data_IF_756389372895
#
_entry.id   IF_756389372895
#
_cell.length_a   1.000
_cell.length_b   1.000
_cell.length_c   1.000
_cell.angle_alpha   90.00
_cell.angle_beta   90.00
_cell.angle_gamma   90.00
#
_symmetry.space_group_name_H-M   'P 1'
#
loop_
_entity.id
_entity.type
_entity.pdbx_description
1 polymer ?
#
# COMPACT_ATOMS: atom_id res chain seq x y z
N UNK A 1 43.53 -72.29 -28.28
CA UNK A 1 42.61 -71.32 -29.28
C UNK A 1 41.91 -70.57 -27.52
N UNK A 2 42.30 -69.79 -27.42
CA UNK A 2 41.28 -68.67 -26.45
C UNK A 2 40.26 -67.99 -26.51
N UNK A 3 38.98 -68.02 -27.00
CA UNK A 3 37.89 -66.90 -27.00
C UNK A 3 37.86 -65.85 -26.05
N UNK A 4 38.21 -63.95 -26.82
CA UNK A 4 37.90 -63.21 -25.85
C UNK A 4 36.78 -62.62 -26.34
N UNK A 5 35.65 -62.67 -25.19
CA UNK A 5 34.68 -62.34 -25.00
C UNK A 5 34.51 -60.56 -24.62
N UNK A 6 34.43 -59.41 -26.27
CA UNK A 6 34.16 -58.42 -25.41
C UNK A 6 33.47 -57.70 -25.08
N UNK A 7 32.77 -57.59 -23.50
CA UNK A 7 31.65 -56.60 -23.17
C UNK A 7 31.96 -55.22 -23.17
N UNK A 8 30.51 -54.91 -24.16
CA UNK A 8 30.07 -53.76 -24.82
C UNK A 8 29.47 -53.13 -23.40
N UNK A 9 30.16 -51.96 -22.54
CA UNK A 9 29.03 -50.94 -21.88
C UNK A 9 28.99 -49.91 -21.68
N UNK A 10 27.28 -50.03 -22.20
CA UNK A 10 26.81 -49.17 -23.03
C UNK A 10 26.75 -48.09 -21.89
N UNK A 11 26.89 -46.75 -21.40
CA UNK A 11 27.22 -45.99 -20.73
C UNK A 11 25.91 -44.86 -21.21
N UNK A 12 25.01 -45.40 -20.25
CA UNK A 12 23.55 -44.26 -20.75
C UNK A 12 23.57 -43.21 -19.72
N UNK A 13 23.94 -41.88 -21.03
CA UNK A 13 24.08 -40.76 -20.38
C UNK A 13 22.80 -40.14 -20.24
N UNK A 14 22.35 -39.72 -18.75
CA UNK A 14 20.66 -39.08 -18.78
C UNK A 14 21.74 -37.61 -18.54
N UNK A 15 21.02 -36.53 -19.41
CA UNK A 15 21.37 -35.83 -19.64
C UNK A 15 20.22 -35.16 -18.80
N UNK A 16 20.25 -34.39 -17.56
CA UNK A 16 19.51 -33.64 -16.94
C UNK A 16 19.78 -32.17 -17.58
N UNK A 17 18.95 -31.99 -18.48
CA UNK A 17 17.97 -31.28 -18.56
C UNK A 17 17.96 -30.10 -17.20
N UNK A 18 18.90 -29.01 -16.71
CA UNK A 18 18.45 -28.20 -15.13
C UNK A 18 17.81 -26.99 -16.14
N UNK A 19 16.35 -27.09 -15.96
CA UNK A 19 15.50 -26.52 -16.33
C UNK A 19 15.83 -25.70 -15.00
N UNK A 20 16.56 -24.62 -15.37
CA UNK A 20 16.21 -23.19 -14.67
C UNK A 20 15.23 -22.46 -14.53
N UNK A 21 14.30 -22.34 -13.94
CA UNK A 21 13.63 -21.43 -13.67
C UNK A 21 13.94 -20.58 -12.59
N UNK A 22 14.47 -20.04 -13.38
CA UNK A 22 14.68 -18.30 -12.88
C UNK A 22 13.55 -17.87 -12.33
N UNK A 23 13.05 -17.76 -11.44
CA UNK A 23 12.01 -17.35 -10.64
C UNK A 23 12.09 -16.03 -11.53
N UNK A 24 10.38 -15.81 -12.52
CA UNK A 24 10.62 -14.68 -12.90
C UNK A 24 10.15 -13.44 -11.85
N UNK A 25 11.12 -12.38 -12.31
CA UNK A 25 10.96 -11.22 -11.02
C UNK A 25 9.31 -11.00 -11.21
N UNK A 26 8.78 -10.01 -10.25
CA UNK A 26 7.44 -9.47 -10.52
C UNK A 26 7.21 -8.41 -11.58
N UNK A 27 6.17 -8.85 -12.13
CA UNK A 27 5.74 -8.41 -13.31
C UNK A 27 5.73 -6.62 -13.29
N UNK A 28 5.85 -5.76 -14.13
CA UNK A 28 6.19 -4.35 -14.17
C UNK A 28 4.97 -4.24 -13.22
N UNK A 29 5.16 -2.73 -12.57
CA UNK A 29 4.04 -1.52 -12.10
C UNK A 29 3.02 -1.35 -13.58
N UNK A 30 1.21 -1.20 -12.76
CA UNK A 30 1.20 -1.01 -13.85
C UNK A 30 0.66 0.31 -14.23
N UNK A 31 1.92 1.33 -14.31
CA UNK A 31 1.73 2.33 -14.50
C UNK A 31 1.11 3.50 -16.13
N UNK A 32 0.83 3.04 -16.25
CA UNK A 32 0.16 3.48 -18.02
C UNK A 32 -1.19 3.08 -17.95
N UNK A 33 -1.86 2.50 -17.35
CA UNK A 33 -3.28 2.56 -17.50
C UNK A 33 -4.73 3.44 -18.02
N UNK A 34 -4.92 3.15 -19.01
CA UNK A 34 -5.35 4.23 -20.19
C UNK A 34 -7.06 4.84 -19.15
N UNK A 35 -7.19 5.92 -19.77
CA UNK A 35 -8.26 6.80 -18.83
C UNK A 35 -9.71 5.99 -19.29
N UNK A 36 -10.35 5.17 -20.08
CA UNK A 36 -11.45 4.47 -20.09
C UNK A 36 -11.60 3.53 -19.31
N UNK A 37 -9.93 3.01 -18.73
CA UNK A 37 -10.16 1.68 -18.21
C UNK A 37 -9.87 2.35 -16.83
N UNK A 38 -9.76 3.62 -16.24
CA UNK A 38 -9.51 3.87 -15.25
C UNK A 38 -10.76 3.76 -14.10
N UNK A 39 -10.32 3.39 -12.78
CA UNK A 39 -11.64 3.64 -11.88
C UNK A 39 -11.03 4.09 -10.72
N UNK A 40 -11.72 4.81 -9.69
CA UNK A 40 -11.20 5.15 -8.57
C UNK A 40 -10.99 3.91 -7.63
N UNK A 41 -10.31 4.48 -6.55
CA UNK A 41 -10.08 3.17 -5.47
C UNK A 41 -11.13 2.83 -4.87
N UNK A 42 -11.85 4.08 -4.74
CA UNK A 42 -13.58 3.64 -4.36
C UNK A 42 -14.53 2.88 -4.75
N UNK A 43 -14.11 2.45 -5.91
CA UNK A 43 -14.60 1.81 -6.80
C UNK A 43 -14.46 0.50 -6.91
N UNK A 44 -13.50 -0.20 -5.93
CA UNK A 44 -12.92 -0.71 -6.20
C UNK A 44 -13.14 -1.71 -5.00
N UNK A 45 -13.94 -0.85 -3.91
CA UNK A 45 -14.39 -1.76 -2.36
C UNK A 45 -15.42 -3.26 -2.66
N UNK A 46 -14.46 -4.01 -2.23
CA UNK A 46 -14.39 -5.63 -2.53
C UNK A 46 -15.51 -5.97 -0.89
N UNK A 47 -16.96 -6.30 -0.74
CA UNK A 47 -17.58 -6.86 0.14
C UNK A 47 -17.20 -8.15 0.57
N UNK A 48 -15.96 -9.37 -0.03
CA UNK A 48 -15.62 -10.00 0.45
C UNK A 48 -14.26 -9.68 1.52
N UNK A 49 -13.49 -9.01 0.56
CA UNK A 49 -12.28 -8.84 1.14
C UNK A 49 -12.42 -7.92 2.52
N UNK A 50 -13.64 -6.99 2.29
CA UNK A 50 -13.78 -5.90 3.40
C UNK A 50 -14.30 -7.07 4.98
N UNK A 51 -14.97 -8.20 4.34
CA UNK A 51 -15.59 -8.94 5.74
C UNK A 51 -14.36 -9.95 6.64
N UNK A 52 -13.60 -10.36 5.43
CA UNK A 52 -12.60 -11.13 6.07
C UNK A 52 -11.59 -10.34 6.86
N UNK A 53 -11.20 -9.02 5.84
CA UNK A 53 -10.53 -8.07 6.69
C UNK A 53 -10.81 -8.17 8.15
N UNK A 54 -12.49 -7.66 8.30
CA UNK A 54 -13.20 -7.06 9.60
C UNK A 54 -13.09 -8.39 10.53
N UNK A 55 -13.23 -9.84 9.99
CA UNK A 55 -13.61 -10.79 10.67
C UNK A 55 -12.11 -11.10 11.74
N UNK A 56 -10.89 -10.85 10.49
CA UNK A 56 -9.32 -11.20 11.02
C UNK A 56 -9.11 -10.32 12.08
N UNK A 57 -9.58 -8.86 12.21
CA UNK A 57 -8.88 -7.90 12.85
C UNK A 57 -10.24 -8.07 14.32
N UNK A 58 -11.08 -8.17 14.11
CA UNK A 58 -11.97 -8.75 15.62
C UNK A 58 -11.30 -10.11 15.91
N UNK A 59 -10.18 -10.78 15.79
CA UNK A 59 -9.84 -11.96 16.03
C UNK A 59 -9.15 -12.17 17.37
N UNK A 60 -8.20 -10.37 17.24
CA UNK A 60 -7.64 -10.35 17.98
C UNK A 60 -8.10 -9.14 19.51
N UNK A 61 -8.27 -10.00 20.62
CA UNK A 61 -9.15 -9.84 21.37
C UNK A 61 -8.44 -7.95 21.73
N UNK A 62 -7.14 -7.94 22.00
CA UNK A 62 -6.65 -6.96 22.19
C UNK A 62 -6.87 -5.34 21.23
N UNK A 63 -7.13 -6.08 20.44
CA UNK A 63 -7.36 -4.62 19.04
C UNK A 63 -8.74 -4.02 18.98
N UNK A 64 -9.39 -4.77 19.64
CA UNK A 64 -10.67 -4.36 20.10
C UNK A 64 -11.45 -3.45 20.29
N UNK A 65 -10.81 -2.83 21.96
CA UNK A 65 -11.21 -1.72 22.29
C UNK A 65 -10.56 -0.83 21.35
N UNK A 66 -9.34 -0.88 20.40
CA UNK A 66 -9.09 0.47 19.69
C UNK A 66 -9.45 1.00 18.52
N UNK A 67 -10.13 -0.54 17.75
CA UNK A 67 -10.92 -0.27 16.92
C UNK A 67 -12.20 0.32 17.01
N UNK A 68 -12.93 -0.23 18.43
CA UNK A 68 -13.93 0.31 18.65
C UNK A 68 -14.25 1.89 19.14
N UNK A 69 -12.96 2.27 19.40
CA UNK A 69 -12.81 3.93 19.72
C UNK A 69 -12.17 4.77 18.66
N UNK A 70 -11.97 3.93 17.07
CA UNK A 70 -11.40 4.73 16.15
C UNK A 70 -9.60 5.08 16.33
N UNK A 71 -8.98 3.83 17.20
CA UNK A 71 -7.82 4.44 17.74
C UNK A 71 -6.67 3.90 16.72
N UNK A 72 -7.80 2.80 16.50
CA UNK A 72 -6.75 1.94 15.19
C UNK A 72 -7.42 1.99 13.87
N UNK A 73 -6.61 2.41 12.80
CA UNK A 73 -7.29 2.69 11.08
C UNK A 73 -6.72 1.51 10.39
N UNK A 74 -7.20 0.82 9.38
CA UNK A 74 -6.48 -0.38 8.88
C UNK A 74 -6.68 -0.05 7.40
N UNK A 75 -6.23 0.03 6.05
CA UNK A 75 -6.85 0.06 4.64
C UNK A 75 -5.41 -1.15 3.95
N UNK A 76 -6.15 -2.08 3.71
CA UNK A 76 -5.99 -2.83 2.45
C UNK A 76 -6.71 -2.84 0.65
N UNK A 77 -5.29 -2.62 0.17
CA UNK A 77 -5.43 -3.13 -1.43
C UNK A 77 -5.01 -4.36 -1.72
N UNK A 78 -5.72 -5.38 -2.25
CA UNK A 78 -5.26 -6.30 -2.96
C UNK A 78 -4.92 -5.88 -4.40
N UNK A 79 -3.63 -5.87 -5.16
CA UNK A 79 -3.20 -5.49 -6.48
C UNK A 79 -2.85 -7.05 -7.35
N UNK A 80 -3.02 -8.36 -6.69
CA UNK A 80 -2.55 -9.68 -7.19
C UNK A 80 -3.44 -9.81 -8.95
N UNK A 81 -3.92 -8.90 -9.01
CA UNK A 81 -5.07 -8.67 -10.50
C UNK A 81 -5.26 -7.39 -10.38
N UNK A 82 -4.24 -6.57 -11.01
CA UNK A 82 -3.74 -5.08 -11.50
C UNK A 82 -4.99 -4.68 -12.02
N UNK A 83 -5.74 -5.71 -12.84
CA UNK A 83 -6.90 -4.53 -13.56
C UNK A 83 -8.35 -4.88 -12.84
N UNK A 84 -8.18 -5.83 -11.75
CA UNK A 84 -9.27 -5.84 -10.88
C UNK A 84 -9.12 -5.73 -9.62
N UNK A 85 -8.46 -4.65 -9.24
CA UNK A 85 -7.76 -4.42 -7.74
C UNK A 85 -8.99 -4.82 -6.90
N UNK A 86 -9.13 -4.61 -5.25
CA UNK A 86 -10.12 -5.13 -4.23
C UNK A 86 -9.76 -4.00 -2.96
N UNK A 87 -10.78 -3.58 -2.77
CA UNK A 87 -10.14 -2.66 -1.54
C UNK A 87 -11.22 -3.21 -0.18
N UNK A 88 -10.64 -3.04 0.76
CA UNK A 88 -11.41 -3.15 2.15
C UNK A 88 -10.50 -2.27 2.91
N UNK A 89 -11.43 -1.66 4.05
CA UNK A 89 -10.92 -0.89 5.50
C UNK A 89 -11.60 -0.84 6.68
N UNK A 90 -10.94 -0.78 7.62
CA UNK A 90 -11.63 -0.46 8.76
C UNK A 90 -11.10 1.41 9.62
N UNK A 91 -12.61 1.35 10.15
CA UNK A 91 -12.36 2.78 10.29
C UNK A 91 -11.00 3.78 9.18
N UNK A 92 -10.96 3.53 8.16
CA UNK A 92 -9.87 3.93 6.92
C UNK A 92 -10.43 5.54 6.89
N UNK A 93 -11.66 5.85 6.97
CA UNK A 93 -12.30 7.63 6.63
C UNK A 93 -11.76 8.15 8.20
N UNK A 94 -11.41 7.53 9.65
CA UNK A 94 -10.74 8.18 10.64
C UNK A 94 -9.61 9.17 10.24
N UNK A 95 -10.02 10.41 10.42
CA UNK A 95 -8.62 10.96 10.61
C UNK A 95 -7.63 10.96 12.09
N UNK A 96 -6.59 10.45 11.68
CA UNK A 96 -6.03 10.40 12.87
C UNK A 96 -4.43 11.24 12.84
N UNK A 97 -3.53 11.13 13.34
CA UNK A 97 -2.33 12.00 13.97
C UNK A 97 -1.58 10.74 13.12
N UNK A 98 -1.19 11.20 12.15
CA UNK A 98 -0.18 10.59 10.74
C UNK A 98 1.57 10.53 11.30
N UNK A 99 2.13 11.35 11.91
CA UNK A 99 3.20 11.56 12.31
C UNK A 99 3.72 12.04 10.84
N UNK A 100 4.35 11.39 10.47
CA UNK A 100 5.67 11.13 9.15
C UNK A 100 4.75 10.97 8.14
N UNK A 101 3.76 10.38 8.17
CA UNK A 101 3.03 9.98 6.91
C UNK A 101 2.79 11.13 5.79
N UNK A 102 2.34 12.23 6.34
CA UNK A 102 1.90 13.26 5.24
C UNK A 102 3.76 13.96 4.49
N UNK A 103 4.36 13.59 4.75
CA UNK A 103 5.93 13.68 3.79
C UNK A 103 5.94 12.90 2.49
N UNK A 104 4.26 12.44 2.82
CA UNK A 104 4.24 12.33 1.05
C UNK A 104 3.64 13.49 0.17
N UNK A 105 2.89 13.85 0.82
CA UNK A 105 2.50 15.51 0.27
C UNK A 105 3.57 16.44 -0.13
N UNK A 106 4.86 16.63 0.79
CA UNK A 106 6.08 17.17 0.56
C UNK A 106 6.72 16.35 -0.66
N UNK A 107 6.80 14.74 -0.80
CA UNK A 107 7.28 14.12 -2.14
C UNK A 107 6.91 14.82 -3.24
N UNK A 108 5.20 14.77 -3.26
CA UNK A 108 4.40 14.58 -4.48
C UNK A 108 4.66 16.19 -4.92
N UNK A 109 4.40 17.36 -3.84
CA UNK A 109 4.74 18.84 -4.28
C UNK A 109 6.20 19.04 -4.75
N UNK A 110 7.50 18.29 -4.61
CA UNK A 110 8.30 18.40 -5.22
C UNK A 110 8.41 18.31 -6.72
N UNK A 111 7.98 16.72 -7.10
CA UNK A 111 7.94 16.29 -8.25
C UNK A 111 6.77 16.99 -9.11
N UNK A 112 5.70 18.03 -8.68
CA UNK A 112 4.82 18.81 -9.23
C UNK A 112 5.69 19.86 -9.31
N UNK A 113 6.68 20.07 -7.86
CA UNK A 113 7.58 21.41 -8.58
C UNK A 113 8.72 21.43 -9.66
N UNK A 114 8.97 19.91 -9.95
CA UNK A 114 9.86 19.74 -10.86
C UNK A 114 9.13 19.53 -12.20
N UNK A 115 7.91 19.37 -12.27
CA UNK A 115 7.38 19.47 -13.49
C UNK A 115 6.88 20.39 -14.01
N UNK A 116 5.96 21.59 -13.41
CA UNK A 116 5.87 23.08 -13.45
C UNK A 116 7.06 23.74 -13.64
N UNK A 117 8.40 23.62 -13.36
CA UNK A 117 9.73 24.31 -13.38
C UNK A 117 10.14 24.96 -11.77
N UNK A 118 8.76 25.16 -10.87
CA UNK A 118 8.71 26.01 -9.69
C UNK A 118 9.88 24.94 -8.78
N UNK A 119 10.26 24.21 -9.04
CA UNK A 119 11.46 23.84 -7.81
C UNK A 119 12.49 23.20 -8.54
N UNK A 120 14.13 23.22 -8.76
CA UNK A 120 15.10 23.05 -9.55
C UNK A 120 15.53 21.47 -8.92
N UNK A 121 15.13 20.72 -10.57
CA UNK A 121 15.76 19.23 -10.45
C UNK A 121 17.02 19.32 -10.08
N UNK A 122 17.71 19.35 -8.73
CA UNK A 122 19.09 18.88 -8.20
C UNK A 122 19.61 17.98 -7.72
N UNK A 123 21.30 17.31 -7.56
CA UNK A 123 21.32 16.10 -6.48
C UNK A 123 21.04 16.37 -5.25
N UNK A 124 20.89 17.45 -4.80
CA UNK A 124 21.01 18.41 -3.49
C UNK A 124 19.05 18.07 -3.13
N UNK A 125 18.36 18.76 -4.04
CA UNK A 125 16.43 18.12 -3.54
C UNK A 125 16.60 16.94 -3.90
N UNK A 126 17.20 15.66 -4.24
CA UNK A 126 16.75 14.62 -4.41
C UNK A 126 17.35 13.51 -2.79
N UNK A 127 18.32 13.99 -2.69
CA UNK A 127 18.95 14.05 -1.35
C UNK A 127 18.01 13.66 -0.35
N UNK A 128 18.00 15.35 -0.03
CA UNK A 128 17.21 15.88 1.09
C UNK A 128 15.38 14.64 0.50
N UNK A 129 14.93 14.43 -0.23
CA UNK A 129 13.64 13.75 -0.71
C UNK A 129 14.20 12.23 -0.42
N UNK A 130 15.47 11.95 -0.49
CA UNK A 130 15.66 10.29 0.12
C UNK A 130 15.64 10.68 1.48
N UNK A 131 16.74 11.16 1.81
CA UNK A 131 16.64 11.42 3.61
C UNK A 131 15.12 11.81 4.32
N UNK A 132 14.06 12.42 3.50
CA UNK A 132 12.89 12.66 4.15
C UNK A 132 11.85 11.10 3.91
N UNK A 133 12.30 10.98 3.22
CA UNK A 133 11.17 9.37 3.21
C UNK A 133 11.87 8.12 3.68
N UNK A 134 13.10 7.95 3.22
CA UNK A 134 13.89 6.73 3.92
C UNK A 134 14.08 6.55 5.34
N UNK A 135 14.19 7.71 5.71
CA UNK A 135 15.25 7.85 7.02
C UNK A 135 13.68 8.47 8.01
N UNK A 136 13.07 9.31 7.31
CA UNK A 136 11.86 10.13 8.09
C UNK A 136 12.80 10.96 8.02
N UNK A 137 13.51 11.53 7.86
CA UNK A 137 14.83 12.95 8.48
C UNK A 137 13.96 14.29 8.20
N UNK A 138 13.41 14.82 9.58
CA UNK A 138 12.90 16.29 9.97
C UNK A 138 13.51 17.45 9.30
N UNK A 139 14.76 17.47 9.90
CA UNK A 139 15.80 18.22 9.20
C UNK A 139 15.01 18.58 7.71
N UNK A 140 15.85 17.77 6.84
CA UNK A 140 15.19 17.35 5.25
C UNK A 140 14.06 18.29 5.01
N UNK A 141 12.84 17.25 5.40
CA UNK A 141 11.48 17.50 5.25
C UNK A 141 11.37 19.24 5.78
N UNK A 142 12.09 19.94 6.09
CA UNK A 142 11.76 21.29 6.72
C UNK A 142 12.39 21.67 5.47
N UNK A 143 13.67 21.67 5.47
CA UNK A 143 14.32 22.48 4.53
C UNK A 143 13.14 22.15 3.01
N UNK A 144 13.08 21.01 2.52
CA UNK A 144 11.52 20.80 1.08
C UNK A 144 10.37 21.48 1.40
N UNK A 145 10.03 21.98 2.49
CA UNK A 145 8.74 22.58 3.05
C UNK A 145 9.26 23.87 2.81
N UNK A 146 10.44 24.21 3.16
CA UNK A 146 10.86 25.72 3.22
C UNK A 146 11.08 26.11 1.53
N UNK A 147 11.60 25.00 0.62
CA UNK A 147 11.82 25.48 -0.55
C UNK A 147 10.69 25.07 -2.02
N UNK A 148 9.52 24.56 -1.30
CA UNK A 148 8.37 24.47 -1.56
C UNK A 148 6.95 25.27 -1.62
N UNK A 149 7.07 25.67 -0.09
CA UNK A 149 6.19 26.69 0.88
C UNK A 149 5.20 25.67 0.95
N UNK A 150 4.71 25.63 2.43
CA UNK A 150 3.53 24.91 2.82
C UNK A 150 2.04 24.93 1.99
N UNK A 151 2.05 26.38 1.96
CA UNK A 151 0.69 26.57 0.94
C UNK A 151 0.22 25.98 -0.24
N UNK A 152 1.83 25.78 -0.70
CA UNK A 152 1.82 25.11 -2.13
C UNK A 152 1.02 23.89 -1.61
N UNK A 153 1.64 22.76 -1.09
CA UNK A 153 1.72 21.40 -0.76
C UNK A 153 0.03 21.37 -0.04
N UNK A 154 -0.58 22.48 0.58
CA UNK A 154 -1.88 22.57 0.87
C UNK A 154 -2.59 22.66 -0.26
N UNK A 155 -2.53 23.26 -1.23
CA UNK A 155 -3.56 23.41 -2.11
C UNK A 155 -3.14 22.20 -3.23
N UNK A 156 -2.03 21.40 -3.51
CA UNK A 156 -1.62 20.38 -4.04
C UNK A 156 -2.51 18.92 -3.22
N UNK A 157 -2.75 18.65 -1.77
CA UNK A 157 -3.82 18.10 -1.43
C UNK A 157 -4.95 18.26 -1.43
N UNK A 158 -4.95 19.33 -1.58
CA UNK A 158 -7.14 20.24 -2.36
C UNK A 158 -6.97 19.78 -3.55
N UNK A 159 -6.50 19.78 -4.41
CA UNK A 159 -6.44 19.67 -5.83
C UNK A 159 -7.63 18.79 -6.14
N UNK A 160 -8.22 19.02 -7.29
CA UNK A 160 -9.38 18.59 -7.81
C UNK A 160 -8.67 16.88 -8.40
N UNK A 161 -7.70 17.11 -9.11
CA UNK A 161 -6.76 15.76 -9.70
C UNK A 161 -6.46 14.82 -8.60
N UNK A 162 -6.40 15.25 -7.32
CA UNK A 162 -5.83 14.37 -6.35
C UNK A 162 -7.09 13.65 -4.73
N UNK A 163 -7.87 15.21 -4.48
CA UNK A 163 -8.25 15.39 -3.46
C UNK A 163 -8.17 14.51 -2.04
N UNK A 164 -6.57 14.30 -1.84
CA UNK A 164 -6.09 13.73 -0.77
C UNK A 164 -6.70 14.59 0.43
N UNK A 165 -6.87 15.37 0.29
CA UNK A 165 -7.98 16.59 1.42
C UNK A 165 -8.98 16.98 1.50
N UNK A 166 -10.31 16.84 1.30
CA UNK A 166 -11.94 17.60 1.62
C UNK A 166 -12.00 17.36 2.73
N UNK A 167 -12.07 18.98 3.45
CA UNK A 167 -12.73 18.46 4.53
C UNK A 167 -14.58 18.44 4.46
N UNK A 168 -15.15 18.71 3.71
CA UNK A 168 -16.61 18.10 2.90
C UNK A 168 -16.78 16.53 3.43
N UNK A 169 -15.75 15.74 3.05
CA UNK A 169 -15.41 14.58 2.82
C UNK A 169 -14.61 13.72 4.25
N UNK A 170 -14.81 14.70 5.30
CA UNK A 170 -14.02 14.10 6.51
C UNK A 170 -12.35 14.50 6.71
N UNK A 171 -11.35 15.31 5.76
CA UNK A 171 -10.63 15.85 5.90
C UNK A 171 -9.58 14.81 4.89
N UNK A 172 -8.90 14.17 5.39
CA UNK A 172 -7.32 13.10 4.86
C UNK A 172 -6.20 13.69 5.11
N UNK A 173 -5.36 13.77 3.79
CA UNK A 173 -3.68 13.90 4.09
C UNK A 173 -3.57 15.08 4.26
N UNK A 174 -2.69 15.93 5.56
CA UNK A 174 -2.78 17.08 5.84
C UNK A 174 -1.34 17.06 6.10
N UNK A 175 -0.48 18.31 5.91
CA UNK A 175 0.52 18.71 6.54
C UNK A 175 0.78 19.78 7.27
N UNK A 176 0.29 19.73 8.68
CA UNK A 176 0.45 20.91 10.05
C UNK A 176 1.60 21.72 10.20
N UNK A 177 2.30 21.48 9.19
CA UNK A 177 3.58 22.60 9.32
C UNK A 177 5.19 22.11 9.34
N UNK A 178 5.91 22.37 9.17
CA UNK A 178 7.44 22.01 9.48
C UNK A 178 7.73 20.87 10.61
N UNK A 179 8.84 20.27 10.17
CA UNK A 179 9.01 19.08 11.41
C UNK A 179 10.01 19.57 12.40
N UNK A 180 10.44 20.95 12.80
CA UNK A 180 11.46 21.08 13.74
C UNK A 180 10.93 22.24 14.59
N UNK A 181 11.49 22.23 15.40
CA UNK A 181 10.85 23.04 16.81
C UNK A 181 11.06 24.83 16.27
N UNK A 182 9.81 25.49 16.53
CA UNK A 182 9.40 26.90 15.91
C UNK A 182 9.24 27.12 14.59
N UNK A 183 9.11 26.17 14.13
CA UNK A 183 8.66 26.28 12.69
C UNK A 183 7.10 26.32 12.45
N UNK A 184 6.84 26.79 10.99
CA UNK A 184 5.49 27.45 10.83
C UNK A 184 4.82 26.30 11.50
N UNK A 185 3.00 26.47 11.60
CA UNK A 185 2.56 25.69 12.19
C UNK A 185 1.18 25.93 10.94
N UNK A 186 0.39 25.03 10.42
CA UNK A 186 -1.14 24.74 9.75
C UNK A 186 -2.00 23.71 10.66
N UNK A 187 -2.31 24.08 11.60
CA UNK A 187 -3.03 23.14 11.69
C UNK A 187 -4.71 22.44 11.10
N UNK A 188 -4.67 21.34 10.69
CA UNK A 188 -6.08 20.73 10.12
C UNK A 188 -6.97 21.46 10.74
N UNK A 189 -8.05 22.00 9.81
CA UNK A 189 -9.37 22.40 9.55
C UNK A 189 -10.20 22.16 10.56
N UNK A 190 -10.21 20.85 10.41
CA UNK A 190 -11.34 19.97 10.90
C UNK A 190 -11.51 19.66 12.52
N UNK A 191 -10.07 18.67 12.88
CA UNK A 191 -9.93 18.34 14.07
C UNK A 191 -8.77 19.42 14.67
N UNK A 192 -8.03 20.71 14.35
CA UNK A 192 -6.93 21.14 14.69
C UNK A 192 -5.68 20.49 15.21
N UNK A 193 -5.78 18.72 14.84
CA UNK A 193 -4.63 18.21 14.55
C UNK A 193 -3.45 18.34 13.55
N UNK A 194 -2.21 18.73 14.14
CA UNK A 194 -0.84 19.10 13.12
C UNK A 194 -1.23 17.60 11.86
N UNK A 195 0.14 17.25 11.00
CA UNK A 195 0.07 16.41 10.59
C UNK A 195 -1.05 14.94 10.52
N UNK A 196 -2.04 15.21 9.74
CA UNK A 196 -2.97 13.93 9.84
C UNK A 196 -3.19 13.36 8.24
N UNK A 197 -3.91 12.06 8.92
CA UNK A 197 -3.85 11.20 7.85
C UNK A 197 -4.88 10.31 7.82
N UNK A 198 -5.44 10.07 7.27
CA UNK A 198 -6.68 9.02 6.63
C UNK A 198 -6.10 7.35 6.15
N UNK A 199 -6.65 6.22 6.42
CA UNK A 199 -5.85 5.31 5.48
C UNK A 199 -6.51 4.75 4.37
N UNK A 200 -7.63 5.14 4.35
CA UNK A 200 -8.23 5.30 3.21
C UNK A 200 -7.45 6.39 1.86
N UNK A 201 -6.77 7.63 2.28
CA UNK A 201 -5.95 8.72 1.79
C UNK A 201 -4.53 8.06 1.04
N UNK A 202 -3.99 7.54 1.97
CA UNK A 202 -3.13 6.44 2.17
C UNK A 202 -3.16 5.60 1.03
N UNK A 203 -3.92 5.16 1.85
CA UNK A 203 -4.50 3.87 0.26
C UNK A 203 -4.05 4.07 -1.20
N UNK A 204 -5.20 5.29 -1.17
CA UNK A 204 -5.25 5.72 -2.39
C UNK A 204 -4.27 6.55 -3.07
N UNK A 205 -3.50 7.30 -2.06
CA UNK A 205 -2.14 7.85 -2.28
C UNK A 205 -0.94 6.39 -3.45
N UNK A 206 -0.45 5.67 -2.65
CA UNK A 206 -0.56 4.28 -3.36
C UNK A 206 -0.84 3.89 -4.15
N UNK A 207 -1.95 3.77 -4.25
CA UNK A 207 -2.83 3.16 -5.57
C UNK A 207 -2.44 3.99 -6.73
N UNK A 208 -3.01 5.51 -6.93
CA UNK A 208 -2.65 6.19 -7.64
C UNK A 208 -1.00 6.58 -8.21
N UNK A 209 -0.26 6.32 -7.42
CA UNK A 209 1.15 6.39 -7.66
C UNK A 209 1.48 5.16 -8.22
N UNK A 210 0.93 3.68 -8.22
CA UNK A 210 1.39 2.31 -8.32
C UNK A 210 0.95 2.60 -9.92
N UNK A 211 -0.12 3.17 -10.42
CA UNK A 211 -0.82 3.28 -11.86
C UNK A 211 -0.27 4.42 -12.41
N UNK A 212 0.76 5.06 -11.85
CA UNK A 212 1.38 6.22 -13.12
C UNK A 212 0.28 7.36 -12.80
N UNK A 213 -0.46 7.59 -11.73
CA UNK A 213 -1.54 8.56 -11.91
C UNK A 213 -1.14 9.84 -10.69
N UNK A 214 -0.17 9.84 -10.11
CA UNK A 214 0.44 11.11 -9.85
C UNK A 214 1.83 11.82 -10.62
N UNK A 215 0.82 13.26 -11.22
CA UNK A 215 1.42 13.89 -11.98
C UNK A 215 1.44 13.29 -13.17
N UNK A 216 2.70 12.11 -13.99
CA UNK A 216 2.56 11.41 -14.73
C UNK A 216 3.38 9.70 -14.24
N UNK A 217 3.34 9.17 -15.46
CA UNK A 217 3.77 7.95 -15.49
C UNK A 217 5.27 7.92 -15.04
N UNK A 218 6.28 8.91 -15.62
CA UNK A 218 7.62 8.94 -15.54
C UNK A 218 7.73 9.28 -13.80
N UNK A 219 6.85 10.40 -13.34
CA UNK A 219 6.99 11.06 -12.44
C UNK A 219 6.82 10.57 -11.23
N UNK A 220 5.61 9.84 -11.55
CA UNK A 220 5.19 8.09 -10.32
C UNK A 220 6.05 7.02 -10.16
N UNK A 221 6.70 6.77 -11.46
CA UNK A 221 7.91 5.84 -11.46
C UNK A 221 9.09 6.46 -10.38
N UNK A 222 9.54 7.78 -10.65
CA UNK A 222 10.72 8.33 -10.08
C UNK A 222 10.68 8.67 -8.41
N UNK A 223 9.26 9.01 -8.06
CA UNK A 223 8.57 8.91 -6.44
C UNK A 223 8.52 7.04 -5.82
N UNK A 224 8.11 5.94 -6.96
CA UNK A 224 8.85 5.10 -6.35
C UNK A 224 10.39 4.68 -5.79
N UNK A 225 11.61 5.02 -7.15
CA UNK A 225 12.64 4.86 -6.43
C UNK A 225 12.61 5.31 -4.86
N UNK A 226 12.22 6.29 -4.85
CA UNK A 226 12.31 7.12 -3.88
C UNK A 226 11.62 6.47 -2.71
N UNK A 227 10.86 6.04 -2.31
CA UNK A 227 9.78 4.97 -1.37
C UNK A 227 10.33 3.44 -1.69
N UNK A 228 11.22 3.25 -2.64
CA UNK A 228 11.75 1.57 -2.42
C UNK A 228 12.84 1.81 -1.35
N UNK A 229 13.40 0.72 -1.06
CA UNK A 229 13.93 0.10 -0.17
C UNK A 229 14.33 1.28 1.20
N UNK A 230 12.93 1.17 2.12
CA UNK A 230 13.44 1.82 3.70
C UNK A 230 14.49 1.58 4.39
N UNK A 231 15.30 2.20 4.71
CA UNK A 231 16.25 2.83 6.18
C UNK A 231 16.28 2.25 6.83
N UNK A 232 14.42 2.82 7.50
CA UNK A 232 14.21 2.70 9.08
C UNK A 232 13.94 0.85 9.01
N UNK A 233 14.51 0.06 10.09
CA UNK A 233 13.92 -0.84 10.74
C UNK A 233 12.71 -1.12 11.47
N UNK A 234 11.85 -1.83 11.47
CA UNK A 234 10.52 -2.02 12.21
C UNK A 234 9.43 -2.28 12.00
N UNK A 235 8.24 -2.05 12.58
CA UNK A 235 6.78 -2.33 11.96
C UNK A 235 6.33 -3.07 10.49
N UNK A 236 6.18 -3.00 9.60
CA UNK A 236 5.86 -3.28 8.88
C UNK A 236 6.91 -4.39 8.33
N UNK A 237 8.34 -3.27 7.43
CA UNK A 237 8.97 -4.00 7.08
C UNK A 237 9.51 -4.71 7.66
N UNK A 238 10.08 -4.81 9.36
CA UNK A 238 11.14 -6.01 9.97
C UNK A 238 10.17 -7.40 9.94
N UNK A 239 8.99 -7.42 9.24
CA UNK A 239 8.50 -8.95 9.16
C UNK A 239 8.38 -8.88 7.65
N UNK A 240 8.45 -8.01 6.57
CA UNK A 240 8.30 -8.32 5.34
C UNK A 240 9.48 -8.62 4.36
N UNK A 241 10.63 -7.90 4.97
CA UNK A 241 12.23 -8.12 4.55
C UNK A 241 12.79 -9.58 5.10
N UNK A 242 12.23 -10.41 5.75
CA UNK A 242 12.67 -11.70 5.69
C UNK A 242 12.59 -12.31 4.62
N UNK A 243 11.11 -11.94 3.33
CA UNK A 243 10.39 -12.59 2.13
C UNK A 243 10.16 -11.87 0.97
N UNK A 244 10.74 -10.60 1.11
CA UNK A 244 10.09 -9.66 0.12
C UNK A 244 11.62 -8.71 0.06
N UNK A 245 12.36 -8.74 -1.17
CA UNK A 245 13.45 -8.06 -1.66
C UNK A 245 13.23 -6.66 -1.31
N UNK A 246 14.01 -5.85 -0.25
CA UNK A 246 14.18 -4.81 -0.01
C UNK A 246 13.46 -3.10 -1.15
N UNK A 247 14.42 -3.90 -2.64
CA UNK A 247 13.16 -2.75 -4.04
C UNK A 247 11.81 -3.44 -3.77
N UNK A 248 11.18 -4.05 -3.59
CA UNK A 248 9.87 -4.35 -3.88
C UNK A 248 9.32 -3.30 -2.72
N UNK A 249 9.47 -3.16 -1.80
CA UNK A 249 9.00 -2.28 -0.53
C UNK A 249 8.96 -0.81 -0.70
N UNK A 250 7.98 0.05 -0.96
CA UNK A 250 7.79 1.24 -1.41
C UNK A 250 6.93 1.93 -0.04
N UNK A 251 7.57 2.76 0.92
CA UNK A 251 7.45 2.62 2.36
C UNK A 251 7.76 4.00 3.03
N UNK A 252 5.94 4.50 3.59
CA UNK A 252 6.56 5.52 4.49
C UNK A 252 5.63 5.28 5.81
N UNK A 253 6.76 5.80 7.07
CA UNK A 253 6.55 5.23 8.41
C UNK A 253 6.31 6.66 9.29
N UNK A 254 5.56 6.50 10.19
CA UNK A 254 5.56 7.67 11.20
C UNK A 254 5.48 7.01 12.13
N UNK A 255 6.14 7.84 13.13
CA UNK A 255 6.13 7.69 14.75
C UNK A 255 6.08 8.91 15.75
N UNK A 256 5.25 9.41 16.56
CA UNK A 256 5.55 10.08 17.95
C UNK A 256 4.93 9.56 19.27
N UNK A 257 5.25 9.72 20.35
CA UNK A 257 4.66 9.43 21.21
C UNK A 257 3.17 8.73 21.82
N UNK A 258 3.30 7.73 21.23
CA UNK A 258 2.50 6.86 21.09
C UNK A 258 1.47 6.28 19.71
N UNK A 259 1.86 7.21 18.95
CA UNK A 259 1.34 6.89 17.16
C UNK A 259 2.24 6.60 16.78
N UNK A 260 1.36 5.45 16.30
CA UNK A 260 2.76 4.52 15.19
C UNK A 260 2.16 4.44 13.60
N UNK A 261 2.65 4.43 12.67
CA UNK A 261 1.72 4.53 11.62
C UNK A 261 2.50 3.95 10.91
N UNK A 262 2.09 3.33 9.47
CA UNK A 262 3.05 2.71 8.88
C UNK A 262 2.39 2.90 7.29
N UNK A 263 2.84 2.99 5.99
CA UNK A 263 1.77 2.82 4.83
C UNK A 263 3.07 2.27 3.89
N UNK A 264 2.90 0.88 3.16
CA UNK A 264 3.36 0.29 2.22
C UNK A 264 2.44 -0.45 0.81
N UNK A 265 3.22 -0.28 0.24
CA UNK A 265 3.04 -0.99 -1.30
C UNK A 265 4.11 -1.89 -1.26
N UNK A 266 3.95 -2.94 -1.21
CA UNK A 266 4.60 -4.25 -1.93
C UNK A 266 4.04 -4.66 -3.37
N UNK A 267 5.50 -5.27 -3.92
CA UNK A 267 5.29 -5.28 -5.16
C UNK A 267 6.21 -6.35 -6.03
N UNK A 268 5.61 -7.90 -5.62
CA UNK A 268 6.90 -9.20 -5.80
C UNK A 268 5.60 -10.06 -6.17
N UNK A 269 6.37 -11.32 -6.44
CA UNK A 269 5.67 -12.18 -7.08
C UNK A 269 3.97 -12.35 -7.02
N UNK A 270 3.29 -13.39 -7.23
CA UNK A 270 2.77 -13.91 -7.06
C UNK A 270 1.40 -13.25 -6.64
N UNK A 271 1.23 -13.84 -5.33
CA UNK A 271 -0.17 -12.23 -5.01
C UNK A 271 0.18 -11.69 -3.72
N UNK A 272 1.77 -11.31 -3.65
CA UNK A 272 2.38 -10.43 -3.11
C UNK A 272 2.30 -8.97 -3.67
N UNK A 273 1.05 -8.61 -4.15
CA UNK A 273 1.11 -7.05 -4.57
C UNK A 273 -0.12 -6.32 -4.07
N UNK A 274 0.10 -5.80 -3.02
CA UNK A 274 -0.69 -4.94 -2.09
C UNK A 274 -0.14 -3.27 -1.68
N UNK A 275 -1.43 -2.83 -1.17
CA UNK A 275 -1.18 -1.65 -0.39
C UNK A 275 -1.71 -2.16 1.27
N UNK A 276 -0.98 -1.56 2.42
CA UNK A 276 -1.24 -1.85 3.00
C UNK A 276 -0.78 -0.71 4.50
N UNK A 277 -2.06 0.07 5.04
CA UNK A 277 -1.59 1.16 5.51
C UNK A 277 -2.19 1.24 7.08
N UNK A 278 -1.60 0.97 7.93
CA UNK A 278 -2.04 0.94 9.47
C UNK A 278 -2.03 2.55 10.18
N UNK A 279 -2.47 2.82 10.83
CA UNK A 279 -2.50 3.89 12.09
C UNK A 279 -2.85 3.53 13.92
N UNK A 280 -2.22 3.84 14.46
CA UNK A 280 -2.65 3.18 16.06
C UNK A 280 -1.80 3.96 16.53
N UNK A 281 -3.29 4.49 17.46
CA UNK A 281 -3.29 5.48 18.89
C UNK A 281 -2.62 4.34 20.13
N UNK A 282 -1.83 4.11 20.15
CA UNK A 282 -1.53 2.92 21.20
C UNK A 282 0.24 2.57 21.91
N UNK A 283 0.71 2.55 23.11
CA UNK A 283 2.07 2.75 23.35
C UNK A 283 2.57 1.05 22.90
N UNK A 284 1.82 0.76 22.25
CA UNK A 284 2.29 -0.92 21.92
C UNK A 284 2.41 -1.06 19.95
N UNK A 285 2.03 0.08 19.30
CA UNK A 285 1.44 0.08 18.41
C UNK A 285 2.44 -0.10 17.45
N UNK A 286 3.98 0.18 17.72
CA UNK A 286 4.99 -0.68 16.49
C UNK A 286 4.61 -2.49 16.80
N UNK A 287 4.68 -2.97 17.89
CA UNK A 287 4.00 -4.43 18.11
C UNK A 287 2.87 -4.75 17.09
N UNK A 288 2.13 -4.06 17.41
CA UNK A 288 0.90 -4.25 16.43
C UNK A 288 0.53 -3.97 15.34
N UNK A 289 1.84 -3.18 14.66
CA UNK A 289 1.98 -3.24 13.11
C UNK A 289 2.52 -4.60 12.59
N UNK A 290 3.67 -5.26 13.06
CA UNK A 290 3.85 -6.44 13.01
C UNK A 290 3.29 -7.23 13.03
N UNK A 291 2.30 -7.33 14.12
CA UNK A 291 1.82 -8.34 13.78
C UNK A 291 0.65 -8.31 13.20
N UNK A 292 0.28 -7.47 12.63
CA UNK A 292 -0.84 -6.87 11.44
C UNK A 292 -0.39 -7.54 9.97
N UNK A 293 1.12 -7.51 9.93
CA UNK A 293 1.10 -8.42 8.41
C UNK A 293 0.88 -9.19 8.30
N UNK A 294 0.91 -9.99 8.90
CA UNK A 294 1.02 -11.90 8.69
C UNK A 294 -0.80 -11.89 8.74
N UNK A 295 -0.93 -11.04 9.47
CA UNK A 295 -3.01 -10.95 9.42
C UNK A 295 -3.59 -10.69 8.38
N UNK A 296 -3.07 -9.66 7.27
CA UNK A 296 -3.25 -8.63 5.96
C UNK A 296 -2.93 -9.90 5.09
N UNK A 297 -1.58 -10.51 4.91
CA UNK A 297 -1.17 -11.30 3.96
C UNK A 297 -2.23 -12.88 4.51
N UNK A 298 -2.63 -13.07 5.17
CA UNK A 298 -3.39 -14.20 5.13
C UNK A 298 -4.59 -13.56 4.19
N UNK A 299 -5.51 -12.89 5.11
CA UNK A 299 -6.45 -12.23 4.36
C UNK A 299 -6.70 -12.19 2.90
N UNK A 300 -5.27 -11.69 2.10
CA UNK A 300 -4.90 -11.78 0.90
C UNK A 300 -5.79 -13.06 0.07
N UNK A 301 -4.24 -14.20 0.90
CA UNK A 301 -4.06 -15.77 0.45
C UNK A 301 -5.36 -16.34 0.88
N UNK A 302 -6.32 -16.23 1.40
CA UNK A 302 -7.50 -17.30 1.23
C UNK A 302 -8.28 -16.72 -0.03
N UNK A 303 -8.20 -15.30 0.01
CA UNK A 303 -8.90 -14.82 -1.56
C UNK A 303 -8.40 -15.31 -2.89
N UNK A 304 -6.92 -15.38 -2.94
CA UNK A 304 -6.40 -16.11 -4.00
C UNK A 304 -6.48 -17.58 -4.14
N UNK A 305 -6.94 -18.44 -3.06
CA UNK A 305 -7.14 -19.82 -3.24
C UNK A 305 -8.55 -20.11 -3.46
N UNK A 306 -9.20 -19.05 -3.41
CA UNK A 306 -10.42 -19.08 -3.85
C UNK A 306 -10.83 -19.10 -5.54
N UNK A 307 -9.92 -17.86 -5.33
CA UNK A 307 -10.12 -17.56 -7.17
C UNK A 307 -9.20 -18.62 -7.83
N UNK A 308 -8.38 -19.40 -7.63
CA UNK A 308 -7.72 -20.71 -7.97
C UNK A 308 -8.61 -21.78 -8.20
N UNK A 309 -9.55 -22.15 -7.67
CA UNK A 309 -10.10 -22.80 -7.12
C UNK A 309 -11.98 -22.61 -6.97
N UNK A 310 -12.35 -22.16 -7.99
CA UNK A 310 -14.20 -21.67 -7.89
C UNK A 310 -14.27 -23.76 -8.03
N UNK A 311 -15.21 -23.27 -6.40
CA UNK A 311 -15.89 -24.48 -6.13
C UNK A 311 -17.47 -25.20 -7.21
N UNK A 312 -17.65 -26.21 -7.34
CA UNK A 312 -18.58 -26.56 -8.36
C UNK A 312 -19.53 -25.43 -8.42
N UNK A 313 -19.72 -25.17 -9.46
CA UNK A 313 -21.00 -24.22 -9.41
C UNK A 313 -22.25 -25.10 -9.03
N UNK A 314 -22.63 -24.30 -7.67
CA UNK A 314 -24.30 -25.08 -7.43
C UNK A 314 -25.31 -24.07 -8.07
N UNK A 315 -25.24 -25.52 -9.16
CA UNK A 315 -26.79 -25.32 -10.05
C UNK A 315 -27.94 -25.61 -9.16
N UNK A 316 -28.60 -24.28 -9.41
CA UNK A 316 -30.01 -24.26 -8.64
C UNK A 316 -31.05 -25.14 -9.42
N UNK A 317 -30.65 -26.23 -8.89
CA UNK A 317 -31.95 -27.24 -9.66
C UNK A 317 -33.39 -26.01 -9.82
N UNK A 318 -33.85 -26.03 -10.67
CA UNK A 318 -35.10 -25.36 -11.24
C UNK A 318 -36.15 -26.31 -9.83
N UNK A 319 -36.82 -25.32 -9.05
CA UNK A 319 -38.23 -26.78 -8.13
C UNK A 319 -39.14 -26.10 -9.41
N UNK A 320 -39.41 -27.24 -10.03
CA UNK A 320 -40.61 -27.26 -10.80
C UNK A 320 -42.19 -26.99 -10.09
N UNK A 321 -42.64 -26.27 -10.38
CA UNK A 321 -44.11 -25.97 -9.59
C UNK A 321 -45.31 -27.24 -10.18
N UNK A 322 -45.41 -27.85 -8.75
CA UNK A 322 -46.52 -28.81 -9.14
C UNK A 322 -47.76 -27.78 -9.44
N UNK A 323 -48.43 -28.52 -10.54
CA UNK A 323 -49.89 -27.58 -10.81
C UNK A 323 -50.59 -28.06 -9.56
N UNK A 324 -51.66 -26.75 -9.29
CA UNK A 324 -52.87 -27.51 -8.64
C UNK A 324 -53.56 -28.27 -8.66
N UNK A 325 -53.82 -29.23 -7.56
CA UNK A 325 -54.98 -30.29 -7.39
C UNK A 325 -56.46 -29.73 -7.64
N UNK A 326 -57.15 -30.23 -8.50
CA UNK A 326 -58.33 -29.61 -8.89
C UNK A 326 -59.02 -30.04 -7.67
N UNK A 327 -60.28 -29.83 -7.05
CA UNK A 327 -61.23 -29.57 -6.09
C UNK A 327 -62.64 -30.16 -7.21
N UNK A 328 -62.82 -31.43 -6.96
CA UNK A 328 -64.70 -31.35 -7.75
C UNK A 328 -65.63 -31.37 -6.12
#
# INVERSE_FOLDING_TARGET
MKVVAAIVVAALGVLALGLNLAEAGPPPLPLGVSDPEWRSLSQWEDKGLQARLELALKQHAAWQPLLAQGKMSVGLVDLANPTAPRFGQVNGNTMMYGASLPKLMVLLAAFQGFEDGTLKDTSEVHRDLIEMIRRSDNPAASRMIGRIGLKKIEALASDRRYQFYDPKKGGGIWLGGTFVPGGEHNPEPITGLSHTATAHQLCRFYYLLAYGRLISPERSRQMLKILAFPDLPGKFVSVLETTVPPNHLYRKSGEVRGFHADSILVWDTGWRRYILVAMIEDGRGEQILKELVPVAEQVLRNVSMILRHPGPEITVASVRSEPPLGVD
#
